data_IF_808278840965
#
_entry.id   IF_808278840965
#
_cell.length_a   1.000
_cell.length_b   1.000
_cell.length_c   1.000
_cell.angle_alpha   90.00
_cell.angle_beta   90.00
_cell.angle_gamma   90.00
#
_symmetry.space_group_name_H-M   'P 1'
#
loop_
_entity.id
_entity.type
_entity.pdbx_description
1 polymer ?
#
# COMPACT_ATOMS: atom_id res chain seq x y z
N UNK A 1 -12.07 -7.02 -16.18
CA UNK A 1 -11.76 -6.90 -14.93
C UNK A 1 -10.52 -7.87 -14.66
N UNK A 2 -9.32 -7.31 -14.45
CA UNK A 2 -8.11 -7.85 -14.53
C UNK A 2 -8.27 -8.42 -12.64
N UNK A 3 -8.68 -10.04 -12.57
CA UNK A 3 -8.79 -10.35 -11.20
C UNK A 3 -6.95 -10.49 -10.30
N UNK A 4 -6.55 -9.74 -9.77
CA UNK A 4 -5.54 -9.58 -8.77
C UNK A 4 -5.74 -10.58 -7.51
N UNK A 5 -5.50 -11.89 -8.54
CA UNK A 5 -5.44 -13.31 -7.30
C UNK A 5 -4.36 -12.91 -6.59
N UNK A 6 -4.48 -13.19 -5.06
CA UNK A 6 -2.98 -13.32 -4.26
C UNK A 6 -1.99 -13.94 -4.35
N UNK A 7 -0.50 -13.23 -4.42
CA UNK A 7 0.42 -14.00 -4.94
C UNK A 7 0.79 -15.31 -4.27
N UNK A 8 0.66 -16.18 -5.33
CA UNK A 8 0.74 -17.79 -4.49
C UNK A 8 1.45 -18.03 -3.65
N UNK A 9 2.62 -16.98 -2.99
CA UNK A 9 4.13 -17.22 -1.64
C UNK A 9 3.33 -16.84 -0.48
N UNK A 10 3.02 -17.36 -0.12
CA UNK A 10 2.97 -17.04 1.58
C UNK A 10 4.26 -17.46 2.29
N UNK A 11 5.29 -16.38 2.00
CA UNK A 11 6.38 -16.92 3.03
C UNK A 11 5.60 -16.95 4.46
N UNK A 12 6.23 -18.57 4.75
CA UNK A 12 5.30 -18.65 6.07
C UNK A 12 5.59 -17.72 7.42
N UNK A 13 6.08 -16.25 7.20
CA UNK A 13 5.78 -15.58 8.39
C UNK A 13 5.73 -14.54 8.23
N UNK A 14 5.15 -13.88 6.92
CA UNK A 14 5.05 -12.28 6.00
C UNK A 14 3.94 -12.05 6.50
N UNK A 15 3.17 -11.49 6.84
CA UNK A 15 1.71 -10.84 6.74
C UNK A 15 1.64 -10.56 5.44
N UNK A 16 0.46 -11.15 4.57
CA UNK A 16 0.50 -9.90 3.61
C UNK A 16 -0.41 -8.78 3.28
N UNK A 17 0.58 -7.60 3.20
CA UNK A 17 -0.51 -6.30 2.90
C UNK A 17 -0.68 -5.68 1.74
N UNK A 18 -1.68 -5.73 1.35
CA UNK A 18 -2.01 -4.93 -0.37
C UNK A 18 -2.78 -3.55 0.30
N UNK A 19 -2.65 -2.79 -0.91
CA UNK A 19 -2.97 -1.64 -0.55
C UNK A 19 -3.36 -1.23 -2.01
N UNK A 20 -4.20 -0.31 -2.39
CA UNK A 20 -4.93 0.00 -3.92
C UNK A 20 -5.03 1.17 -3.37
N UNK A 21 -4.99 2.11 -4.75
CA UNK A 21 -5.16 3.80 -5.05
C UNK A 21 -6.07 3.41 -5.87
N UNK A 22 -7.59 3.73 -5.49
CA UNK A 22 -8.87 4.38 -6.60
C UNK A 22 -8.97 5.87 -6.62
N UNK A 23 -9.56 6.45 -7.51
CA UNK A 23 -10.20 7.39 -7.59
C UNK A 23 -11.26 7.40 -9.12
N UNK A 24 -12.65 7.53 -8.69
CA UNK A 24 -13.81 7.91 -9.51
C UNK A 24 -14.31 6.69 -9.62
N UNK A 25 -13.69 5.25 -8.77
CA UNK A 25 -13.93 4.17 -9.29
C UNK A 25 -13.02 3.28 -10.11
N UNK A 26 -11.85 4.30 -10.64
CA UNK A 26 -10.75 3.20 -11.23
C UNK A 26 -9.72 3.24 -10.46
N UNK A 27 -9.16 1.89 -10.37
CA UNK A 27 -7.69 1.38 -9.83
C UNK A 27 -6.70 2.10 -10.92
N UNK A 28 -6.13 3.13 -9.87
CA UNK A 28 -4.94 4.00 -10.16
C UNK A 28 -3.52 3.31 -10.38
N UNK A 29 -3.31 2.48 -9.39
CA UNK A 29 -2.17 1.35 -8.50
C UNK A 29 -2.81 0.75 -7.50
N UNK A 30 -1.68 -0.94 -7.59
CA UNK A 30 -2.25 -1.32 -6.83
C UNK A 30 -0.78 -2.29 -6.32
N UNK A 31 -0.33 -3.06 -4.87
CA UNK A 31 0.92 -2.98 -4.52
C UNK A 31 1.00 -3.60 -3.16
N UNK A 32 1.50 -5.16 -3.22
CA UNK A 32 1.86 -5.65 -1.75
C UNK A 32 2.75 -5.07 -0.90
N UNK A 33 3.29 -5.52 0.17
CA UNK A 33 4.42 -5.24 1.04
C UNK A 33 5.22 -6.27 0.42
N UNK A 34 6.79 -5.83 0.20
CA UNK A 34 7.87 -6.68 -0.82
C UNK A 34 9.34 -6.09 -0.06
N UNK A 35 9.88 -7.62 0.07
CA UNK A 35 11.45 -7.57 0.45
C UNK A 35 12.11 -6.04 -0.10
N UNK A 36 12.44 -5.11 0.71
CA UNK A 36 13.11 -3.98 0.06
C UNK A 36 14.65 -3.73 0.73
N UNK A 37 15.49 -3.34 -0.25
CA UNK A 37 16.86 -2.48 0.34
C UNK A 37 17.03 -0.89 0.08
N UNK A 38 17.77 -0.65 0.55
CA UNK A 38 18.25 0.96 0.29
C UNK A 38 18.02 1.32 -0.82
N UNK A 39 18.73 0.73 -1.70
CA UNK A 39 18.76 0.92 -3.35
C UNK A 39 16.88 0.74 -3.85
N UNK A 40 16.37 0.14 -3.35
CA UNK A 40 14.80 -0.02 -3.71
C UNK A 40 14.39 0.40 -3.10
N UNK A 41 14.40 1.08 -2.16
CA UNK A 41 13.37 2.33 -1.57
C UNK A 41 12.76 2.23 -0.62
N UNK A 42 13.71 1.28 0.91
CA UNK A 42 13.16 0.76 1.65
C UNK A 42 13.60 2.26 3.02
N UNK A 43 14.79 2.82 2.64
CA UNK A 43 14.69 4.42 3.01
C UNK A 43 15.58 3.67 4.44
N UNK A 44 15.44 3.24 5.37
CA UNK A 44 15.36 3.65 6.96
C UNK A 44 14.77 2.28 7.40
N UNK A 45 13.86 1.33 6.65
CA UNK A 45 12.94 -0.01 7.27
C UNK A 45 13.97 -0.61 7.20
N UNK A 46 13.90 -1.54 8.37
CA UNK A 46 14.67 -3.27 8.22
C UNK A 46 14.03 -4.14 7.36
N UNK A 47 14.46 -4.15 5.87
CA UNK A 47 14.15 -4.93 4.87
C UNK A 47 12.82 -5.25 4.11
N UNK A 48 11.40 -4.09 4.72
CA UNK A 48 10.41 -4.59 3.80
C UNK A 48 9.99 -2.91 3.16
N UNK A 49 9.89 -2.92 2.17
CA UNK A 49 8.67 -1.56 1.86
C UNK A 49 7.78 -2.54 1.77
N UNK A 50 6.66 -1.47 2.62
CA UNK A 50 5.06 -1.45 3.26
C UNK A 50 4.39 -1.27 2.13
N UNK A 51 2.72 -2.09 1.91
CA UNK A 51 2.52 -1.67 0.46
C UNK A 51 1.44 -0.68 0.35
N UNK A 52 1.60 0.63 1.65
CA UNK A 52 1.14 1.69 1.11
C UNK A 52 2.40 2.42 0.93
N UNK A 53 3.44 2.83 0.89
CA UNK A 53 4.72 3.12 0.12
C UNK A 53 5.13 2.49 -1.10
N UNK A 54 4.99 1.41 -1.13
CA UNK A 54 4.86 0.61 -2.47
C UNK A 54 3.73 1.22 -3.15
N UNK A 55 2.41 0.97 -3.31
CA UNK A 55 1.15 1.74 -3.68
C UNK A 55 1.41 3.04 -4.65
N UNK A 56 2.12 3.96 -3.38
CA UNK A 56 2.06 5.39 -3.66
C UNK A 56 3.23 5.55 -4.59
N UNK A 57 4.33 4.58 -4.56
CA UNK A 57 5.61 4.40 -5.70
C UNK A 57 5.62 3.77 -6.58
N UNK A 58 4.74 2.94 -7.16
CA UNK A 58 4.04 2.11 -8.28
C UNK A 58 3.56 3.29 -9.03
N UNK A 59 2.31 4.42 -8.40
CA UNK A 59 2.03 5.27 -9.07
C UNK A 59 3.10 5.94 -9.80
N UNK A 60 3.69 6.22 -9.43
CA UNK A 60 4.93 7.32 -10.07
C UNK A 60 4.40 8.53 -10.39
N UNK A 61 3.72 8.74 -10.71
CA UNK A 61 3.14 10.29 -10.45
C UNK A 61 2.13 10.73 -9.45
N UNK A 62 2.57 11.54 -8.74
CA UNK A 62 2.12 11.89 -7.68
C UNK A 62 0.74 13.19 -7.74
N UNK A 63 0.96 14.08 -8.81
CA UNK A 63 -0.50 14.50 -9.29
C UNK A 63 -1.71 13.79 -9.52
N UNK A 64 -1.41 12.67 -9.47
CA UNK A 64 -2.90 11.30 -9.66
C UNK A 64 -3.28 11.31 -8.17
N UNK A 65 -2.52 11.68 -7.33
CA UNK A 65 -3.33 11.54 -5.94
C UNK A 65 -4.26 12.49 -5.69
N UNK A 66 -4.64 13.29 -6.39
CA UNK A 66 -5.25 14.50 -6.29
C UNK A 66 -6.99 13.68 -6.81
N UNK A 67 -7.76 13.96 -4.71
CA UNK A 67 -8.96 13.10 -5.25
C UNK A 67 -8.86 12.03 -4.77
N UNK A 68 -7.82 10.97 -4.73
CA UNK A 68 -7.68 9.37 -4.20
C UNK A 68 -7.88 9.04 -3.17
N UNK A 69 -8.04 7.45 -3.42
CA UNK A 69 -8.46 7.41 -1.99
C UNK A 69 -7.59 5.70 -1.64
N UNK A 70 -6.71 5.83 -1.05
CA UNK A 70 -6.20 4.41 -0.59
C UNK A 70 -6.72 3.62 0.36
N UNK A 71 -6.78 2.81 -0.12
CA UNK A 71 -7.53 0.96 0.46
C UNK A 71 -6.15 -0.02 1.06
N UNK A 72 -5.92 0.65 2.40
CA UNK A 72 -4.52 -1.12 2.84
C UNK A 72 -5.83 -2.07 3.19
N UNK A 73 -5.31 -3.43 3.19
CA UNK A 73 -5.86 -4.81 3.63
C UNK A 73 -4.89 -5.65 3.92
N UNK A 74 -4.88 -6.48 4.92
CA UNK A 74 -4.16 -7.72 5.73
C UNK A 74 -4.99 -8.67 5.26
N UNK A 75 -4.31 -9.68 3.81
CA UNK A 75 -4.47 -10.88 4.03
C UNK A 75 -4.80 -11.90 4.85
N UNK A 76 -5.10 -12.89 5.98
CA UNK A 76 -4.44 -13.87 6.93
C UNK A 76 -3.97 -15.14 5.89
N UNK A 77 -3.68 -16.52 6.78
CA UNK A 77 -3.67 -17.62 5.86
C UNK A 77 -4.99 -18.01 4.86
N UNK A 78 -5.84 -18.08 5.72
CA UNK A 78 -7.33 -18.58 4.97
C UNK A 78 -8.18 -17.29 4.10
N UNK A 79 -7.06 -16.47 3.62
CA UNK A 79 -8.16 -15.07 3.39
C UNK A 79 -8.69 -14.14 3.94
N UNK A 80 -8.73 -14.08 4.85
CA UNK A 80 -9.57 -13.61 6.21
C UNK A 80 -8.91 -12.21 5.86
N UNK A 81 -9.90 -11.29 6.73
CA UNK A 81 -9.06 -9.85 6.78
C UNK A 81 -8.27 -9.60 7.84
N UNK A 82 -7.35 -8.93 8.30
CA UNK A 82 -6.75 -8.99 9.29
C UNK A 82 -6.82 -7.17 9.39
N UNK A 83 -6.61 -7.21 10.59
CA UNK A 83 -5.91 -5.37 10.93
C UNK A 83 -4.90 -5.21 10.26
N UNK A 84 -4.84 -4.11 9.76
CA UNK A 84 -4.15 -3.49 8.25
C UNK A 84 -3.56 -1.74 8.72
N UNK A 85 -3.91 -1.47 10.00
CA UNK A 85 -3.70 0.27 10.80
C UNK A 85 -2.05 0.16 9.98
N UNK A 86 -2.02 1.06 9.05
CA UNK A 86 -0.40 1.70 8.43
C UNK A 86 0.23 1.39 10.07
N UNK A 87 1.53 1.54 9.91
CA UNK A 87 3.00 1.79 10.79
C UNK A 87 2.48 3.16 11.03
N UNK A 88 3.54 3.98 12.50
CA UNK A 88 3.84 4.95 12.33
C UNK A 88 4.68 5.42 11.03
N UNK A 89 5.78 5.07 10.94
CA UNK A 89 6.02 5.98 9.57
C UNK A 89 5.17 5.66 8.44
N UNK A 90 4.44 5.17 7.88
CA UNK A 90 3.65 4.91 6.86
C UNK A 90 2.17 5.88 6.99
N UNK A 91 1.71 5.78 8.12
CA UNK A 91 1.14 7.41 8.14
C UNK A 91 1.53 8.61 8.24
N UNK A 92 2.90 8.80 8.57
CA UNK A 92 3.52 10.03 8.37
C UNK A 92 3.25 10.80 7.49
N UNK A 93 4.01 9.52 6.42
CA UNK A 93 4.13 9.54 4.96
C UNK A 93 2.71 9.84 4.40
N UNK A 94 1.83 8.88 4.75
CA UNK A 94 0.33 9.15 3.96
C UNK A 94 -0.41 10.82 4.38
N UNK A 95 -0.28 10.96 5.86
CA UNK A 95 -0.26 12.66 6.01
C UNK A 95 0.08 13.59 5.03
N UNK A 96 1.39 13.51 4.54
CA UNK A 96 1.83 14.52 3.63
C UNK A 96 1.49 14.10 2.56
N UNK A 97 0.98 13.05 2.16
CA UNK A 97 0.19 12.74 0.79
C UNK A 97 -0.82 13.67 0.57
N UNK A 98 -1.94 13.22 1.71
CA UNK A 98 -2.75 13.85 1.97
C UNK A 98 -2.66 15.64 1.99
N UNK A 99 -1.64 16.05 2.79
CA UNK A 99 -1.38 17.29 2.74
C UNK A 99 -0.87 18.17 1.38
N UNK A 100 0.09 17.43 0.46
CA UNK A 100 0.40 17.99 -0.20
C UNK A 100 0.37 17.91 -1.64
N UNK A 101 -0.15 16.49 -1.79
CA UNK A 101 -0.87 15.32 -3.40
C UNK A 101 -1.97 15.44 -3.26
N UNK A 102 -3.18 16.03 -2.04
CA UNK A 102 -4.31 15.66 -2.31
C UNK A 102 -5.08 14.36 -2.11
N UNK A 103 -3.94 13.35 -1.61
CA UNK A 103 -4.82 12.24 -1.25
C UNK A 103 -6.37 12.38 -0.06
N UNK A 104 -7.04 11.82 -0.38
CA UNK A 104 -8.20 12.27 -0.06
C UNK A 104 -8.64 11.60 1.78
N UNK A 105 -8.27 10.43 1.42
CA UNK A 105 -8.27 9.56 2.60
C UNK A 105 -7.47 8.03 2.36
N UNK A 106 -6.99 7.44 3.75
CA UNK A 106 -6.64 6.51 3.44
C UNK A 106 -7.74 5.31 4.05
N UNK A 107 -8.36 4.15 3.96
CA UNK A 107 -8.68 3.38 4.46
C UNK A 107 -7.97 2.21 4.90
N UNK A 108 -8.38 1.63 6.03
CA UNK A 108 -7.88 -0.08 6.41
C UNK A 108 -8.53 -1.24 7.15
N UNK A 109 -8.80 -1.68 6.65
CA UNK A 109 -9.11 -3.29 7.72
C UNK A 109 -8.79 -3.33 9.08
#
# INVERSE_FOLDING_TARGET
>A
MENHRPPNVYPHRTRLHHATILRRNKVLASAYNRVGSRTRGCGYSEFTIHAEKNAIKSLGDLSKLRGATLIVVQYGKDGELMQSKPCHDCTLFLEKCMREHGLRKVIYS
#
